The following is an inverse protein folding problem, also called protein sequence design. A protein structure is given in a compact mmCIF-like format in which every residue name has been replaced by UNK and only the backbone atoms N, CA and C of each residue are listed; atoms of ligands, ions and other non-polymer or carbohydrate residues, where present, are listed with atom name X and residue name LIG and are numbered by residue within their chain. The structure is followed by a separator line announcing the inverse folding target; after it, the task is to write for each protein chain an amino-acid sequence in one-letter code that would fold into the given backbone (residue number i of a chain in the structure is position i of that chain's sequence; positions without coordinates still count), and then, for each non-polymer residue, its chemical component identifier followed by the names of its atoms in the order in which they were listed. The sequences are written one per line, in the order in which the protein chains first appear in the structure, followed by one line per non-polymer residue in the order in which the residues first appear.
data_IF_738019812769
#
_entry.id   IF_738019812769
#
_cell.length_a   1.000
_cell.length_b   1.000
_cell.length_c   1.000
_cell.angle_alpha   90.00
_cell.angle_beta   90.00
_cell.angle_gamma   90.00
#
_symmetry.space_group_name_H-M   'P 1'
#
loop_
_entity.id
_entity.type
_entity.pdbx_description
1 polymer ?
#
# COMPACT_ATOMS: atom_id res chain seq x y z
N UNK A 1 13.06 -19.27 3.86
CA UNK A 1 12.11 -18.80 4.66
C UNK A 1 12.57 -17.27 5.55
N UNK A 2 12.85 -16.09 4.45
CA UNK A 2 13.75 -15.02 5.38
C UNK A 2 12.42 -14.04 5.01
N UNK A 3 11.08 -14.07 5.05
CA UNK A 3 10.19 -12.84 4.64
C UNK A 3 9.12 -12.50 5.79
N UNK A 4 9.31 -13.54 6.69
CA UNK A 4 8.36 -13.20 8.11
C UNK A 4 8.82 -12.04 9.28
N UNK A 5 10.01 -11.64 8.98
CA UNK A 5 10.97 -10.41 10.23
C UNK A 5 11.06 -9.21 9.46
N UNK A 6 10.58 -9.11 8.02
CA UNK A 6 10.14 -7.15 8.00
C UNK A 6 9.36 -6.49 8.36
N UNK A 7 8.24 -7.11 9.17
CA UNK A 7 7.42 -6.01 9.78
C UNK A 7 7.82 -6.10 11.47
N UNK A 8 8.29 -4.42 11.80
CA UNK A 8 8.37 -4.43 12.93
C UNK A 8 7.03 -4.21 13.54
N UNK A 9 6.95 -4.10 15.09
CA UNK A 9 5.67 -3.84 15.99
C UNK A 9 5.73 -2.39 15.07
N UNK A 10 6.79 -1.61 15.20
CA UNK A 10 6.10 0.23 15.38
C UNK A 10 5.49 0.35 13.76
N UNK A 11 6.38 -0.29 12.84
CA UNK A 11 5.44 -0.51 11.32
C UNK A 11 4.13 -0.75 11.33
N UNK A 12 4.07 -1.82 11.91
CA UNK A 12 2.59 -2.49 12.05
C UNK A 12 1.78 -0.87 12.93
N UNK A 13 2.25 -0.63 13.75
CA UNK A 13 1.71 0.13 14.43
C UNK A 13 1.59 1.77 13.89
N UNK A 14 2.28 2.12 13.09
CA UNK A 14 2.10 3.27 12.04
C UNK A 14 1.67 3.10 10.79
N UNK A 15 1.36 2.07 10.50
CA UNK A 15 0.40 1.46 9.43
C UNK A 15 -0.84 1.97 9.98
N UNK A 16 -1.56 1.21 11.04
CA UNK A 16 -2.40 1.40 11.08
C UNK A 16 -2.83 2.66 12.13
N UNK A 17 -2.03 3.06 12.60
CA UNK A 17 -2.90 4.40 13.14
C UNK A 17 -2.50 5.22 11.89
N UNK A 18 -1.98 5.31 10.69
CA UNK A 18 -2.26 6.04 9.60
C UNK A 18 -3.89 5.72 9.00
N UNK A 19 -3.87 4.52 8.84
CA UNK A 19 -5.52 4.26 8.48
C UNK A 19 -5.96 5.09 8.72
N UNK A 20 -6.50 4.76 10.24
CA UNK A 20 -7.10 5.20 11.32
C UNK A 20 -7.33 6.76 10.92
N UNK A 21 -6.71 7.53 10.92
CA UNK A 21 -6.44 8.74 10.74
C UNK A 21 -7.32 9.07 9.82
N UNK A 22 -6.73 8.28 8.55
CA UNK A 22 -7.52 8.84 7.18
C UNK A 22 -9.10 8.06 7.06
N UNK A 23 -9.64 7.96 7.96
CA UNK A 23 -10.93 7.08 7.99
C UNK A 23 -11.84 7.94 8.55
N UNK A 24 -11.11 8.67 9.71
CA UNK A 24 -11.74 9.47 10.48
C UNK A 24 -11.92 10.64 9.61
N UNK A 25 -10.39 11.63 8.91
CA UNK A 25 -10.78 12.17 7.81
C UNK A 25 -12.12 12.13 6.92
N UNK A 26 -11.91 11.00 6.32
CA UNK A 26 -12.75 10.32 5.30
C UNK A 26 -14.27 10.78 5.68
N UNK A 27 -14.60 10.56 7.30
CA UNK A 27 -15.55 10.53 7.85
C UNK A 27 -16.11 12.16 7.98
N UNK A 28 -15.01 13.13 7.89
CA UNK A 28 -15.86 14.50 8.32
C UNK A 28 -15.22 14.69 9.64
N UNK A 29 -14.87 14.07 10.89
CA UNK A 29 -15.21 13.89 12.36
C UNK A 29 -13.83 14.21 12.37
N UNK A 30 -13.41 15.50 13.23
CA UNK A 30 -12.38 15.86 14.21
C UNK A 30 -11.92 14.74 14.98
N UNK A 31 -10.64 14.81 15.75
CA UNK A 31 -9.86 13.75 16.70
C UNK A 31 -11.21 13.85 17.80
N UNK A 32 -11.23 15.19 18.30
CA UNK A 32 -11.84 15.02 19.64
C UNK A 32 -13.67 14.35 19.37
N UNK A 33 -14.52 14.29 18.65
CA UNK A 33 -15.37 14.11 18.34
C UNK A 33 -15.61 12.38 18.17
N UNK A 34 -14.16 11.87 17.12
CA UNK A 34 -14.40 10.75 17.00
C UNK A 34 -13.82 9.59 18.56
N UNK A 35 -13.03 10.59 19.09
CA UNK A 35 -12.64 10.17 20.34
C UNK A 35 -13.30 9.81 21.92
N UNK A 36 -14.40 10.66 21.74
CA UNK A 36 -15.78 10.87 22.61
C UNK A 36 -16.59 10.16 22.30
N UNK A 37 -17.12 9.81 20.85
CA UNK A 37 -17.88 8.81 19.68
C UNK A 37 -17.14 7.25 20.88
N UNK A 38 -15.71 7.24 20.45
CA UNK A 38 -15.61 6.00 21.12
C UNK A 38 -15.23 5.60 22.17
N UNK A 39 -15.61 6.44 23.42
CA UNK A 39 -15.03 6.29 24.90
C UNK A 39 -14.17 6.41 25.44
N UNK A 40 -13.06 7.59 24.16
CA UNK A 40 -11.44 6.81 24.59
C UNK A 40 -10.85 8.51 24.84
N UNK A 41 -9.92 8.58 25.52
CA UNK A 41 -9.73 10.84 25.43
C UNK A 41 -9.39 10.47 23.99
N UNK A 42 -8.99 11.92 23.99
CA UNK A 42 -8.12 12.65 22.77
C UNK A 42 -6.79 12.58 22.15
N UNK A 43 -6.32 12.39 23.59
CA UNK A 43 -4.69 12.21 23.53
C UNK A 43 -4.62 10.43 23.11
N UNK A 44 -5.44 9.71 23.93
CA UNK A 44 -4.99 8.90 23.02
C UNK A 44 -5.62 8.12 21.72
N UNK A 45 -6.41 8.77 21.03
CA UNK A 45 -6.86 8.42 19.92
C UNK A 45 -5.74 9.07 19.31
N UNK A 46 -5.04 10.30 19.42
CA UNK A 46 -3.86 11.09 19.04
C UNK A 46 -2.41 9.98 18.84
N UNK A 47 -1.80 9.65 19.43
CA UNK A 47 -0.87 8.30 19.59
C UNK A 47 -1.07 7.48 19.22
N UNK A 48 -2.13 7.11 18.77
CA UNK A 48 -2.57 5.95 18.23
C UNK A 48 -2.27 6.39 16.86
N UNK A 49 -3.13 7.11 16.49
CA UNK A 49 -3.11 7.48 14.78
C UNK A 49 -2.06 8.20 14.39
N UNK A 50 -0.58 8.24 15.20
CA UNK A 50 0.75 8.02 15.21
C UNK A 50 1.40 7.05 15.29
N UNK A 51 0.46 6.08 15.74
CA UNK A 51 1.33 4.85 15.53
C UNK A 51 2.87 4.72 17.22
N UNK A 52 2.57 5.63 18.26
CA UNK A 52 2.83 5.34 19.20
C UNK A 52 2.08 4.78 20.61
N UNK A 53 1.02 4.27 20.48
CA UNK A 53 0.63 3.54 21.36
C UNK A 53 -0.26 2.48 20.36
N UNK A 54 -0.32 1.09 21.42
CA UNK A 54 -1.06 0.21 20.80
C UNK A 54 -2.55 0.22 21.62
N UNK A 55 -3.35 -0.41 20.69
CA UNK A 55 -4.98 -0.42 21.36
C UNK A 55 -5.85 -1.46 21.47
N UNK A 56 -6.17 -1.96 22.24
CA UNK A 56 -7.07 -2.78 22.36
C UNK A 56 -7.71 -3.43 21.20
N UNK A 57 -8.28 -4.68 21.02
CA UNK A 57 -9.15 -4.76 19.87
C UNK A 57 -10.68 -4.70 20.47
N UNK A 58 -11.05 -4.17 20.87
CA UNK A 58 -12.01 -3.85 22.40
C UNK A 58 -12.38 -2.31 21.56
N UNK A 59 -11.19 -1.51 21.88
CA UNK A 59 -11.08 0.04 21.78
C UNK A 59 -10.85 0.04 20.34
N UNK A 60 -10.23 -0.66 19.41
CA UNK A 60 -10.48 -0.07 17.64
C UNK A 60 -11.54 -0.83 17.44
N UNK A 61 -12.55 -1.99 17.99
CA UNK A 61 -14.12 -2.05 17.25
C UNK A 61 -14.66 -0.77 17.42
N UNK A 62 -14.87 -0.24 18.62
CA UNK A 62 -15.41 1.50 19.47
C UNK A 62 -15.24 2.35 17.81
N UNK A 63 -13.63 2.21 17.74
CA UNK A 63 -13.24 3.17 16.52
C UNK A 63 -14.19 2.71 15.20
N UNK A 64 -13.89 2.05 14.77
CA UNK A 64 -13.83 1.10 13.49
C UNK A 64 -15.69 1.74 13.37
N UNK A 65 -16.87 1.49 14.38
CA UNK A 65 -18.20 1.94 14.57
C UNK A 65 -18.60 2.95 14.67
N UNK A 66 -17.43 4.06 15.10
CA UNK A 66 -17.73 5.36 15.29
C UNK A 66 -17.56 6.49 13.68
N UNK A 67 -16.76 5.54 13.24
CA UNK A 67 -15.90 5.87 11.39
C UNK A 67 -16.72 5.25 10.81
N UNK A 68 -17.97 4.07 11.11
CA UNK A 68 -18.93 3.64 9.81
C UNK A 68 -18.11 2.86 9.20
N UNK A 69 -16.93 2.14 9.88
CA UNK A 69 -16.26 1.05 8.78
C UNK A 69 -15.48 -0.30 9.77
N UNK A 70 -16.46 -1.02 9.09
CA UNK A 70 -16.12 -2.81 9.66
C UNK A 70 -14.44 -3.16 9.77
N UNK A 71 -14.67 -3.46 10.84
CA UNK A 71 -13.26 -3.62 11.07
C UNK A 71 -12.18 -4.88 10.25
N UNK A 72 -12.58 -5.51 9.75
CA UNK A 72 -12.28 -6.21 9.08
C UNK A 72 -11.47 -5.83 7.38
N UNK A 73 -12.53 -4.54 7.56
CA UNK A 73 -11.87 -3.61 6.13
C UNK A 73 -10.27 -2.83 6.69
N UNK A 74 -10.51 -2.39 8.02
CA UNK A 74 -8.98 -1.74 8.20
C UNK A 74 -7.91 -2.83 8.52
N UNK A 75 -7.81 -4.08 8.88
CA UNK A 75 -7.36 -5.35 8.63
C UNK A 75 -7.10 -5.21 6.99
N UNK A 76 -7.91 -5.23 6.30
CA UNK A 76 -7.35 -5.80 4.71
C UNK A 76 -7.02 -4.56 4.06
N UNK A 77 -6.66 -2.99 4.84
CA UNK A 77 -6.32 -1.61 4.16
C UNK A 77 -4.92 -1.95 4.92
N UNK A 78 -4.62 -2.71 5.72
CA UNK A 78 -3.42 -2.82 6.74
C UNK A 78 -2.49 -3.97 6.06
N UNK A 79 -3.24 -5.40 5.94
CA UNK A 79 -2.18 -6.07 4.97
C UNK A 79 -1.39 -5.44 3.59
N UNK A 80 -3.00 -4.84 2.91
CA UNK A 80 -2.24 -4.22 2.05
C UNK A 80 -1.23 -3.30 1.89
N UNK A 81 -1.51 -2.67 2.69
CA UNK A 81 -0.54 -1.44 3.23
C UNK A 81 0.70 -1.68 3.42
N UNK A 82 0.48 -2.91 4.07
CA UNK A 82 1.89 -3.83 4.65
C UNK A 82 3.02 -4.25 2.98
N UNK A 83 2.17 -5.08 2.56
CA UNK A 83 2.27 -5.62 1.44
C UNK A 83 3.02 -4.45 0.26
N UNK A 84 2.14 -3.10 0.22
CA UNK A 84 2.91 -2.74 -0.94
C UNK A 84 4.05 -1.72 -0.44
N UNK A 85 4.61 -1.82 0.73
CA UNK A 85 5.88 -1.62 0.91
C UNK A 85 6.98 -2.38 1.06
N UNK A 86 6.47 -4.13 1.25
CA UNK A 86 7.16 -4.74 0.45
C UNK A 86 7.95 -4.59 -1.12
N UNK A 87 6.53 -4.04 -1.34
CA UNK A 87 6.99 -4.08 -2.77
C UNK A 87 7.55 -2.51 -3.42
N UNK A 88 7.65 -1.97 -2.62
CA UNK A 88 8.07 -0.43 -2.17
C UNK A 88 9.46 -0.32 -2.38
N UNK A 89 9.99 -2.19 -1.80
CA UNK A 89 11.39 -2.53 -1.64
C UNK A 89 11.90 -2.75 -2.73
N UNK A 90 11.17 -2.67 -3.40
CA UNK A 90 11.65 -3.23 -4.97
C UNK A 90 11.92 -2.43 -6.03
N UNK A 91 12.95 -1.58 -6.51
CA UNK A 91 13.44 -0.20 -7.47
C UNK A 91 11.41 0.20 -8.42
N UNK A 92 11.20 0.97 -8.19
CA UNK A 92 10.02 1.68 -8.87
C UNK A 92 10.43 1.60 -10.49
N UNK A 93 11.67 1.31 -10.86
CA UNK A 93 12.27 1.48 -12.09
C UNK A 93 11.88 0.08 -12.60
N UNK A 94 10.95 -0.37 -13.54
CA UNK A 94 10.88 -1.72 -14.09
C UNK A 94 11.76 -2.83 -14.90
N UNK A 95 12.94 -1.77 -15.38
CA UNK A 95 14.05 -2.60 -15.54
C UNK A 95 14.92 -2.52 -14.22
N UNK A 96 14.95 -2.04 -13.39
CA UNK A 96 15.89 -2.37 -11.96
C UNK A 96 15.37 -3.61 -11.29
N UNK A 97 13.63 -3.46 -11.54
CA UNK A 97 13.01 -4.27 -11.17
C UNK A 97 13.79 -5.95 -11.46
N UNK A 98 13.57 -6.37 -13.00
CA UNK A 98 13.79 -7.13 -14.17
C UNK A 98 15.01 -7.86 -14.16
N UNK A 99 15.58 -6.95 -13.55
CA UNK A 99 17.70 -7.32 -12.91
C UNK A 99 17.74 -7.83 -11.44
N UNK A 100 17.01 -7.43 -10.62
CA UNK A 100 17.16 -7.42 -9.62
C UNK A 100 16.25 -8.94 -9.34
N UNK A 101 15.30 -8.82 -10.31
CA UNK A 101 14.34 -10.29 -10.29
C UNK A 101 15.30 -11.75 -11.27
N UNK A 102 16.08 -11.18 -12.18
CA UNK A 102 17.15 -12.11 -12.68
C UNK A 102 17.89 -12.53 -11.79
N UNK A 103 18.44 -12.11 -10.62
CA UNK A 103 20.17 -12.65 -10.10
C UNK A 103 19.17 -13.66 -9.34
N UNK A 104 18.12 -14.13 -8.98
CA UNK A 104 17.67 -15.00 -8.50
C UNK A 104 17.26 -16.54 -9.02
N UNK A 105 17.04 -15.84 -10.47
CA UNK A 105 17.43 -17.25 -11.34
C UNK A 105 17.99 -17.82 -11.61
N UNK A 106 17.73 -19.66 -12.42
CA UNK A 106 19.25 -20.31 -12.16
C UNK A 106 19.15 -19.78 -14.03
N UNK A 107 20.13 -20.20 -14.53
CA UNK A 107 20.13 -20.26 -15.81
C UNK A 107 18.99 -21.08 -17.25
N UNK A 108 18.11 -21.75 -16.47
CA UNK A 108 17.39 -22.31 -17.57
C UNK A 108 15.84 -21.68 -17.07
N UNK A 109 15.76 -20.90 -15.89
CA UNK A 109 14.65 -20.32 -15.37
C UNK A 109 14.75 -19.04 -16.07
N UNK A 110 15.94 -18.05 -16.21
CA UNK A 110 16.38 -17.06 -17.40
C UNK A 110 15.98 -17.19 -18.44
N UNK A 111 16.56 -18.22 -19.00
CA UNK A 111 15.92 -18.57 -20.42
C UNK A 111 14.55 -18.56 -20.87
N UNK A 112 13.61 -19.50 -19.92
CA UNK A 112 12.24 -19.15 -20.15
C UNK A 112 11.88 -18.23 -20.21
N UNK A 113 12.26 -17.11 -19.12
CA UNK A 113 11.48 -15.91 -19.12
C UNK A 113 12.09 -14.99 -20.65
N UNK A 114 13.22 -15.12 -20.56
CA UNK A 114 13.41 -14.51 -22.13
C UNK A 114 12.84 -15.10 -23.72
N UNK A 115 12.62 -16.56 -23.33
CA UNK A 115 11.66 -16.82 -24.92
C UNK A 115 10.41 -16.64 -24.48
N UNK A 116 9.62 -16.36 -23.39
CA UNK A 116 8.56 -16.23 -23.01
C UNK A 116 8.18 -14.32 -23.43
N UNK A 117 9.19 -13.71 -22.95
CA UNK A 117 9.23 -12.51 -23.60
C UNK A 117 9.46 -11.91 -24.68
N UNK A 118 10.17 -12.93 -25.52
CA UNK A 118 10.52 -12.88 -26.94
C UNK A 118 8.83 -12.96 -27.43
N UNK A 119 8.43 -14.29 -26.61
CA UNK A 119 6.86 -14.54 -27.68
C UNK A 119 5.74 -13.13 -27.50
N UNK A 120 5.84 -12.80 -25.93
CA UNK A 120 5.11 -11.70 -26.00
C UNK A 120 5.45 -10.49 -26.90
N UNK A 121 6.56 -10.14 -27.82
CA UNK A 121 7.56 -9.09 -28.16
C UNK A 121 6.65 -9.09 -29.56
N UNK A 122 6.72 -10.64 -30.28
CA UNK A 122 6.20 -10.88 -31.15
C UNK A 122 4.83 -10.69 -31.24
N UNK A 123 3.64 -11.03 -30.16
CA UNK A 123 2.25 -10.99 -30.36
C UNK A 123 1.68 -10.33 -30.05
N UNK A 124 2.16 -9.10 -29.43
CA UNK A 124 1.64 -7.59 -28.47
C UNK A 124 2.19 -6.97 -29.78
N UNK A 125 1.51 -6.26 -30.53
CA UNK A 125 1.99 -4.45 -31.37
C UNK A 125 1.85 -3.94 -30.07
N UNK A 126 3.13 -3.02 -30.06
CA UNK A 126 3.81 -2.04 -29.22
C UNK A 126 2.69 -1.11 -29.04
N UNK A 127 2.03 -0.82 -28.06
CA UNK A 127 0.77 0.62 -28.36
C UNK A 127 1.72 1.62 -28.88
N UNK A 128 1.17 2.16 -30.20
CA UNK A 128 1.85 3.20 -31.01
C UNK A 128 1.45 4.38 -29.90
N UNK A 129 2.54 4.69 -29.30
CA UNK A 129 3.13 6.07 -28.47
C UNK A 129 1.92 7.35 -29.76
N UNK A 130 1.13 7.27 -29.30
CA UNK A 130 0.59 8.69 -30.65
C UNK A 130 1.58 9.81 -30.25
N UNK A 131 2.03 10.00 -31.82
CA UNK A 131 2.88 11.31 -31.84
C UNK A 131 1.44 12.50 -31.66
N UNK A 132 1.87 12.94 -30.45
CA UNK A 132 1.31 14.52 -29.96
C UNK A 132 1.68 15.36 -30.94
N UNK A 133 0.78 15.23 -32.20
CA UNK A 133 1.35 16.06 -33.42
C UNK A 133 0.42 17.38 -32.90
N UNK A 134 1.63 18.19 -33.31
CA UNK A 134 1.83 19.53 -33.79
C UNK A 134 1.30 19.86 -35.11
N UNK A 135 0.20 20.19 -35.17
CA UNK A 135 -0.64 20.78 -35.99
C UNK A 135 -0.20 22.46 -36.38
N UNK A 136 0.76 22.38 -37.08
CA UNK A 136 0.48 24.15 -37.83
C UNK A 136 -0.25 24.50 -38.42
N UNK A 137 -0.81 25.92 -37.94
CA UNK A 137 -1.79 26.71 -38.88
C UNK A 137 -1.37 26.76 -40.18
N UNK A 138 -2.39 26.67 -40.89
CA UNK A 138 -2.40 26.80 -42.72
C UNK A 138 -2.35 28.14 -42.87
N UNK A 139 -1.37 28.73 -43.60
CA UNK A 139 -1.67 29.87 -44.86
C UNK A 139 -2.23 29.46 -45.79
#
# INVERSE_FOLDING_TARGET
MASAHSETPELVLAMLGAILRRRREESGRTLAEAAEAAGISPGFLSEVERGRKEMSIERLAKVATTLGVAVATIYRELAAGLDGMEMAGLPADPHQQLRLAATVLDPVALRTVAEFSSYLLMRQAVPQQRRIGFQAPGR
#
